data_IF_788737908262
#
_entry.id   IF_788737908262
#
_cell.length_a   1.000
_cell.length_b   1.000
_cell.length_c   1.000
_cell.angle_alpha   90.00
_cell.angle_beta   90.00
_cell.angle_gamma   90.00
#
_symmetry.space_group_name_H-M   'P 1'
#
loop_
_entity.id
_entity.type
_entity.pdbx_description
1 polymer ?
#
# COMPACT_ATOMS: atom_id res chain seq x y z
N UNK A 1 -7.29 10.80 23.37
CA UNK A 1 -7.64 9.47 23.64
C UNK A 1 -7.54 8.85 22.52
N UNK A 2 -7.32 7.15 22.62
CA UNK A 2 -6.27 6.58 21.87
C UNK A 2 -7.09 5.61 21.78
N UNK A 3 -8.48 5.19 20.28
CA UNK A 3 -8.93 4.57 19.78
C UNK A 3 -8.38 3.67 18.31
N UNK A 4 -9.30 2.69 17.77
CA UNK A 4 -8.91 1.62 17.00
C UNK A 4 -10.33 0.96 16.79
N UNK A 5 -10.49 1.17 15.96
CA UNK A 5 -12.06 0.61 15.56
C UNK A 5 -11.72 -0.41 13.66
N UNK A 6 -12.81 -1.06 13.40
CA UNK A 6 -12.97 -1.89 11.91
C UNK A 6 -14.04 -1.08 11.51
N UNK A 7 -13.69 -1.45 10.19
CA UNK A 7 -15.21 -0.48 9.30
C UNK A 7 -15.09 -1.51 7.95
N UNK A 8 -16.15 -1.72 7.00
CA UNK A 8 -16.27 -2.42 5.79
C UNK A 8 -16.77 -1.78 5.19
N UNK A 9 -15.93 -2.08 3.62
CA UNK A 9 -16.40 -1.45 2.49
C UNK A 9 -16.95 -2.19 1.23
N UNK A 10 -17.49 -2.26 0.62
CA UNK A 10 -18.00 -2.96 -0.63
C UNK A 10 -16.50 -2.78 -1.71
N UNK A 11 -16.48 -1.82 -1.96
CA UNK A 11 -15.78 -1.21 -2.73
C UNK A 11 -13.83 -1.08 -2.04
N UNK A 12 -12.93 -1.14 -2.55
CA UNK A 12 -11.74 -0.25 -2.27
C UNK A 12 -11.28 0.71 -2.20
N UNK A 13 -11.11 0.86 -0.24
CA UNK A 13 -11.33 2.57 -0.17
C UNK A 13 -9.35 2.86 -0.35
N UNK A 14 -8.94 3.48 -1.32
CA UNK A 14 -7.32 4.10 -1.64
C UNK A 14 -7.34 4.72 -0.61
N UNK A 15 -6.20 4.67 0.20
CA UNK A 15 -5.65 5.48 1.41
C UNK A 15 -4.43 5.87 0.54
N UNK A 16 -3.81 6.88 1.24
CA UNK A 16 -2.40 7.47 1.11
C UNK A 16 -1.33 6.60 0.80
N UNK A 17 -1.29 5.43 1.53
CA UNK A 17 0.06 4.17 1.57
C UNK A 17 -0.46 3.49 0.91
N UNK A 18 -1.92 2.96 0.25
CA UNK A 18 -2.42 1.62 -0.99
C UNK A 18 -1.17 1.92 -1.47
N UNK A 19 -1.30 3.34 -2.73
CA UNK A 19 -0.02 3.10 -3.87
C UNK A 19 1.22 2.18 -3.22
N UNK A 20 1.48 2.47 -2.14
CA UNK A 20 2.72 2.18 -1.71
C UNK A 20 3.07 1.02 -0.92
N UNK A 21 1.96 0.34 -0.72
CA UNK A 21 1.96 -1.09 -0.33
C UNK A 21 1.31 -2.29 -0.89
N UNK A 22 1.87 -1.71 -2.17
CA UNK A 22 0.94 -2.81 -3.52
C UNK A 22 0.18 -2.35 -4.37
N UNK A 23 -0.79 -1.63 -3.77
CA UNK A 23 -2.48 -1.58 -4.46
C UNK A 23 -2.18 -0.70 -5.92
N UNK A 24 -2.81 -1.17 -7.06
CA UNK A 24 -3.10 -0.75 -8.42
C UNK A 24 -4.33 -0.65 -8.66
N UNK A 25 -4.37 0.69 -9.23
CA UNK A 25 -5.91 0.81 -10.15
C UNK A 25 -5.13 0.53 -11.57
N UNK A 26 -4.04 0.27 -12.17
CA UNK A 26 -4.02 0.22 -13.52
C UNK A 26 -2.80 -0.60 -13.59
N UNK A 27 -2.81 -1.75 -14.45
CA UNK A 27 -1.50 -2.40 -15.11
C UNK A 27 -1.25 -2.58 -16.27
N UNK A 28 -0.19 -3.52 -16.92
CA UNK A 28 0.19 -3.95 -18.21
C UNK A 28 -0.34 -4.94 -18.91
N UNK A 29 -0.65 -5.29 -19.92
CA UNK A 29 -0.36 -6.87 -20.27
C UNK A 29 0.08 -6.47 -21.40
N UNK A 30 1.29 -7.64 -21.85
CA UNK A 30 1.63 -7.55 -23.31
C UNK A 30 0.89 -7.46 -24.11
N UNK A 31 1.20 -7.49 -25.41
CA UNK A 31 0.39 -7.66 -26.73
C UNK A 31 1.11 -7.89 -28.01
N UNK A 32 0.78 -8.89 -28.74
CA UNK A 32 1.57 -9.20 -29.64
C UNK A 32 0.26 -8.86 -31.70
N UNK A 33 1.45 -8.66 -32.34
CA UNK A 33 0.57 -9.22 -33.67
C UNK A 33 0.22 -10.61 -33.94
N UNK A 34 -0.50 -10.81 -34.70
CA UNK A 34 -0.99 -12.12 -35.14
C UNK A 34 0.50 -13.08 -35.89
N UNK A 35 1.20 -12.25 -36.49
CA UNK A 35 2.73 -12.85 -37.13
C UNK A 35 3.76 -12.54 -35.66
N UNK A 36 3.21 -12.68 -34.66
CA UNK A 36 4.07 -13.44 -33.29
C UNK A 36 5.33 -11.40 -33.15
N UNK A 37 5.15 -10.49 -33.85
CA UNK A 37 5.94 -9.43 -32.91
C UNK A 37 5.62 -8.57 -32.30
N UNK A 38 6.04 -8.63 -31.17
CA UNK A 38 6.00 -7.56 -29.93
C UNK A 38 5.23 -6.19 -30.03
N UNK A 39 4.09 -5.56 -29.55
CA UNK A 39 3.83 -4.44 -29.75
C UNK A 39 3.48 -3.46 -28.40
N UNK A 40 3.23 -2.31 -28.27
CA UNK A 40 3.56 -1.63 -27.28
C UNK A 40 2.16 -2.27 -26.34
N UNK A 41 2.83 -2.70 -24.76
CA UNK A 41 2.13 -3.06 -24.14
C UNK A 41 0.41 -2.28 -23.71
N UNK A 42 -0.63 -2.97 -23.75
CA UNK A 42 -1.90 -2.23 -23.06
C UNK A 42 -2.35 -2.06 -21.94
N UNK A 43 -2.53 -0.96 -21.68
CA UNK A 43 -2.75 -0.64 -20.37
C UNK A 43 -4.23 -0.95 -19.60
N UNK A 44 -4.26 -1.76 -18.71
CA UNK A 44 -5.79 -1.95 -18.63
C UNK A 44 -5.73 -1.73 -16.90
N UNK A 45 -7.13 -2.52 -16.74
CA UNK A 45 -7.53 -2.07 -15.46
C UNK A 45 -6.92 -3.31 -14.36
N UNK A 46 -6.49 -2.98 -13.21
CA UNK A 46 -5.91 -3.76 -12.54
C UNK A 46 -6.69 -4.74 -11.52
N UNK A 47 -6.63 -5.92 -11.76
CA UNK A 47 -7.71 -6.70 -10.38
C UNK A 47 -7.25 -6.96 -9.50
N UNK A 48 -6.94 -5.89 -8.67
CA UNK A 48 -6.82 -5.68 -7.56
C UNK A 48 -7.79 -5.41 -6.54
N UNK A 49 -8.56 -4.18 -6.66
CA UNK A 49 -9.58 -3.75 -6.52
C UNK A 49 -10.95 -4.75 -5.99
N UNK A 50 -10.67 -5.37 -7.07
CA UNK A 50 -11.85 -6.46 -7.68
C UNK A 50 -11.64 -7.89 -6.92
N UNK A 51 -10.36 -7.91 -6.56
CA UNK A 51 -10.40 -9.34 -5.88
C UNK A 51 -10.73 -10.20 -5.03
N UNK A 52 -11.49 -8.94 -3.72
CA UNK A 52 -12.56 -9.34 -2.72
C UNK A 52 -13.76 -8.68 -2.96
N UNK A 53 -14.93 -8.85 -2.35
CA UNK A 53 -16.28 -8.40 -3.02
C UNK A 53 -16.19 -7.41 -1.10
N UNK A 54 -15.48 -7.56 -0.03
CA UNK A 54 -15.43 -7.09 1.35
C UNK A 54 -14.39 -6.95 1.95
N UNK A 55 -13.60 -5.56 2.38
CA UNK A 55 -12.58 -4.66 2.53
C UNK A 55 -13.23 -4.37 4.05
N UNK A 56 -11.92 -5.25 4.89
CA UNK A 56 -11.87 -4.70 6.50
C UNK A 56 -10.86 -3.94 6.11
N UNK A 57 -11.29 -2.65 6.84
CA UNK A 57 -10.70 -1.33 7.15
C UNK A 57 -9.93 -1.25 8.52
N UNK A 58 -8.62 -0.90 9.24
CA UNK A 58 -8.62 -0.34 10.34
C UNK A 58 -8.62 1.35 10.34
N UNK A 59 -9.62 1.77 11.15
CA UNK A 59 -9.38 3.42 11.87
C UNK A 59 -8.40 3.48 12.78
N UNK A 60 -8.03 4.05 12.85
CA UNK A 60 -7.20 4.74 14.68
C UNK A 60 -6.74 5.76 14.39
N UNK A 61 -7.35 6.58 16.01
CA UNK A 61 -7.55 7.93 16.30
C UNK A 61 -6.26 7.62 17.13
N UNK A 62 -5.15 8.40 17.00
CA UNK A 62 -4.26 8.31 17.96
C UNK A 62 -3.67 9.55 18.14
N UNK A 63 -3.41 10.49 19.76
CA UNK A 63 -3.07 11.68 19.91
C UNK A 63 -3.54 12.87 18.65
N UNK A 64 -4.83 12.69 18.44
CA UNK A 64 -5.03 14.02 17.65
C UNK A 64 -5.08 13.56 16.18
N UNK A 65 -4.41 12.60 15.65
CA UNK A 65 -3.95 12.42 13.96
C UNK A 65 -4.57 10.75 13.99
N UNK A 66 -5.72 10.82 12.79
CA UNK A 66 -6.68 9.85 12.43
C UNK A 66 -5.70 9.09 11.38
N UNK A 67 -5.60 7.88 10.87
CA UNK A 67 -4.93 7.03 10.22
C UNK A 67 -6.36 5.84 9.80
N UNK A 68 -6.22 5.92 8.51
CA UNK A 68 -7.13 4.07 7.75
C UNK A 68 -6.11 3.41 6.96
N UNK A 69 -6.10 2.39 7.78
CA UNK A 69 -5.57 1.06 6.67
C UNK A 69 -6.13 -0.16 6.17
N UNK A 70 -6.43 0.51 4.75
CA UNK A 70 -7.51 -0.52 3.87
C UNK A 70 -6.94 -2.14 3.47
N UNK A 71 -5.38 -2.09 3.90
CA UNK A 71 -4.55 -3.85 3.84
C UNK A 71 -4.03 -3.86 5.01
N UNK A 72 -3.25 -4.93 5.82
CA UNK A 72 -2.61 -5.43 6.15
C UNK A 72 -0.94 -5.16 5.95
N UNK A 73 -0.59 -5.09 4.43
CA UNK A 73 0.62 -4.63 3.30
C UNK A 73 0.47 -2.82 3.96
N UNK A 74 -0.38 -2.10 3.83
CA UNK A 74 -0.43 -0.43 4.32
C UNK A 74 -0.13 -0.17 5.82
N UNK A 75 -0.12 -1.10 6.69
CA UNK A 75 -0.55 -1.17 8.42
C UNK A 75 1.69 -1.39 8.85
N UNK A 76 2.06 -2.84 7.74
CA UNK A 76 3.49 -3.45 7.70
C UNK A 76 4.11 -2.06 7.38
N UNK A 77 3.94 -1.56 6.14
CA UNK A 77 4.47 -0.61 5.35
C UNK A 77 4.83 0.80 6.11
N UNK A 78 3.54 1.19 6.62
CA UNK A 78 3.50 2.35 7.96
C UNK A 78 4.35 2.02 9.37
N UNK A 79 3.93 0.59 9.64
CA UNK A 79 4.58 0.40 10.95
C UNK A 79 6.59 0.16 10.68
N UNK A 80 6.79 -0.24 9.35
CA UNK A 80 8.46 -0.53 9.03
C UNK A 80 8.84 0.97 8.92
N UNK A 81 8.22 1.90 8.22
CA UNK A 81 8.68 3.35 8.40
C UNK A 81 8.63 4.07 9.66
N UNK A 82 7.87 3.84 10.29
CA UNK A 82 7.62 4.52 11.78
C UNK A 82 8.13 4.00 12.80
N UNK A 83 8.88 3.06 12.77
CA UNK A 83 9.79 2.21 13.72
C UNK A 83 11.08 2.83 13.28
N UNK A 84 11.41 3.44 12.18
CA UNK A 84 13.37 3.70 11.84
C UNK A 84 13.54 4.80 12.58
N UNK A 85 14.81 4.35 13.07
CA UNK A 85 15.31 5.38 14.01
C UNK A 85 15.44 6.68 13.59
N UNK A 86 15.63 7.03 12.50
CA UNK A 86 15.52 8.28 11.74
C UNK A 86 14.22 8.11 10.53
N UNK A 87 13.88 9.10 10.61
CA UNK A 87 12.78 8.79 9.39
C UNK A 87 13.29 8.49 7.87
N UNK A 88 12.95 8.06 7.13
CA UNK A 88 13.58 7.66 5.38
C UNK A 88 13.52 9.12 4.43
N UNK A 89 14.26 9.50 4.05
CA UNK A 89 14.20 10.99 2.70
C UNK A 89 14.85 10.37 1.48
N UNK A 90 14.72 10.73 0.54
CA UNK A 90 15.37 10.85 -1.06
C UNK A 90 15.27 9.22 -1.23
N UNK A 91 16.18 8.55 -1.31
CA UNK A 91 16.46 7.02 -2.27
C UNK A 91 16.15 6.35 -1.35
N UNK A 92 15.98 6.29 0.28
CA UNK A 92 15.57 5.49 1.32
C UNK A 92 14.08 5.37 1.59
N UNK A 93 13.70 6.53 0.68
CA UNK A 93 11.79 6.44 0.68
C UNK A 93 11.23 6.11 0.01
N UNK A 94 12.09 6.37 -1.70
CA UNK A 94 11.67 6.07 -2.50
C UNK A 94 13.17 5.64 -3.58
N UNK A 95 13.11 3.81 -3.38
CA UNK A 95 14.52 3.53 -4.75
C UNK A 95 14.13 4.45 -5.43
N UNK A 96 15.18 4.25 -6.43
CA UNK A 96 15.29 4.54 -7.80
C UNK A 96 15.29 6.09 -7.93
N UNK A 97 14.59 7.47 -6.59
CA UNK A 97 15.19 8.62 -6.58
C UNK A 97 16.15 9.15 -5.86
N UNK A 98 16.87 10.05 -6.85
CA UNK A 98 18.26 10.38 -6.36
C UNK A 98 18.11 11.54 -6.26
N UNK A 99 16.96 12.73 -6.00
CA UNK A 99 17.43 13.75 -5.36
C UNK A 99 15.67 14.10 -4.52
N UNK A 100 15.44 14.79 -3.61
CA UNK A 100 14.53 15.39 -3.37
C UNK A 100 13.45 14.54 -2.32
N UNK A 101 12.61 15.41 -1.56
CA UNK A 101 11.97 14.39 -0.88
C UNK A 101 10.24 13.92 -1.56
N UNK A 102 9.69 12.79 -2.13
CA UNK A 102 9.15 12.99 -2.96
C UNK A 102 7.66 13.49 -2.36
N UNK A 103 7.42 14.55 -2.82
CA UNK A 103 6.62 15.54 -2.28
C UNK A 103 4.86 15.04 -2.31
N UNK A 104 4.82 13.53 -3.19
CA UNK A 104 3.52 12.98 -3.20
C UNK A 104 3.86 11.73 -2.12
N UNK A 105 4.51 11.73 -1.48
CA UNK A 105 4.83 10.39 -0.57
C UNK A 105 4.12 10.62 0.58
N UNK A 106 3.05 9.72 1.26
CA UNK A 106 2.31 9.64 2.10
C UNK A 106 3.31 10.07 3.64
N UNK A 107 3.99 10.01 3.90
CA UNK A 107 4.93 10.55 4.96
C UNK A 107 5.06 11.75 4.79
N UNK A 108 5.02 12.84 3.90
CA UNK A 108 4.98 14.03 3.75
C UNK A 108 3.97 14.44 4.42
N UNK A 109 2.91 14.41 4.02
CA UNK A 109 1.30 14.56 4.30
C UNK A 109 0.82 14.30 5.95
N UNK A 110 2.08 13.62 6.72
CA UNK A 110 1.72 13.15 7.82
C UNK A 110 2.17 15.34 8.59
N UNK A 111 0.99 15.16 10.01
CA UNK A 111 1.29 15.89 10.80
C UNK A 111 2.59 16.61 11.33
N UNK A 112 3.48 17.58 11.54
CA UNK A 112 4.70 17.55 12.43
C UNK A 112 4.61 16.83 13.52
N UNK A 113 3.53 16.87 14.37
CA UNK A 113 3.43 16.36 15.81
C UNK A 113 3.67 14.72 15.82
N UNK A 114 2.82 14.41 14.28
CA UNK A 114 2.85 12.42 13.95
C UNK A 114 4.42 12.36 13.72
N UNK A 115 5.59 13.48 13.16
CA UNK A 115 6.84 12.64 12.83
C UNK A 115 7.91 12.70 13.63
N UNK A 116 7.32 13.09 15.37
CA UNK A 116 8.42 12.88 16.54
C UNK A 116 8.71 11.66 16.98
N UNK A 117 9.71 11.19 17.48
CA UNK A 117 9.87 10.21 17.86
C UNK A 117 9.46 9.48 18.55
N UNK A 118 8.97 10.03 20.17
CA UNK A 118 8.31 9.94 20.84
C UNK A 118 6.74 9.06 20.36
N UNK A 119 6.00 10.35 19.23
CA UNK A 119 5.15 10.18 18.77
C UNK A 119 4.85 8.48 18.03
N UNK A 120 5.92 8.43 17.21
CA UNK A 120 6.08 7.55 16.25
C UNK A 120 7.06 5.80 17.07
N UNK A 121 7.27 6.33 18.06
CA UNK A 121 7.51 4.34 18.77
C UNK A 121 6.09 4.14 19.93
N UNK A 122 5.44 5.52 20.14
CA UNK A 122 4.35 5.29 20.72
C UNK A 122 3.19 4.81 20.08
N UNK A 123 2.92 4.91 18.75
CA UNK A 123 1.98 4.55 18.20
C UNK A 123 1.97 2.93 17.43
N UNK A 124 3.61 3.46 16.66
CA UNK A 124 3.87 1.76 16.87
C UNK A 124 3.70 0.77 17.82
N UNK A 125 4.05 1.21 19.28
CA UNK A 125 3.81 -0.14 20.18
C UNK A 125 2.29 0.14 20.24
N UNK A 126 1.48 0.53 20.44
CA UNK A 126 0.11 0.69 20.05
C UNK A 126 -0.87 -0.31 19.20
N UNK A 127 0.00 0.30 18.08
CA UNK A 127 -0.47 -0.59 16.65
C UNK A 127 -0.12 -2.18 17.07
N UNK A 128 0.86 -2.44 17.72
CA UNK A 128 1.29 -3.92 17.90
C UNK A 128 0.37 -4.52 19.17
N UNK A 129 0.06 -3.84 20.13
CA UNK A 129 -0.56 -4.46 21.01
C UNK A 129 -2.13 -4.68 20.97
N UNK A 130 -2.63 -3.63 19.92
CA UNK A 130 -4.37 -3.41 20.25
C UNK A 130 -4.72 -5.24 19.75
N UNK A 131 -5.84 -5.30 20.23
CA UNK A 131 -6.15 -6.61 19.47
C UNK A 131 -7.55 -6.26 18.37
N UNK A 132 -7.93 -5.23 18.32
CA UNK A 132 -8.79 -4.65 17.27
C UNK A 132 -7.63 -5.01 15.72
N UNK A 133 -6.29 -4.66 16.09
CA UNK A 133 -5.37 -4.98 14.87
C UNK A 133 -5.13 -6.06 14.25
N UNK A 134 -4.82 -7.43 15.59
CA UNK A 134 -5.08 -8.18 15.56
C UNK A 134 -5.96 -8.99 14.46
N UNK A 135 -7.56 -8.66 15.00
CA UNK A 135 -8.64 -9.08 14.55
C UNK A 135 -8.11 -8.47 12.68
N UNK A 136 -8.53 -7.38 12.59
CA UNK A 136 -7.37 -6.64 11.09
C UNK A 136 -6.89 -7.84 10.24
N UNK A 137 -5.70 -7.76 10.79
CA UNK A 137 -5.07 -9.36 10.06
C UNK A 137 -5.77 -10.71 10.05
N UNK A 138 -6.28 -10.96 10.59
CA UNK A 138 -6.99 -12.18 11.34
C UNK A 138 -8.43 -12.66 10.06
N UNK A 139 -8.74 -11.02 9.62
CA UNK A 139 -9.75 -11.03 8.61
C UNK A 139 -9.05 -11.43 7.35
N UNK A 140 -8.38 -11.08 6.93
CA UNK A 140 -7.03 -11.26 5.58
C UNK A 140 -6.33 -12.26 5.48
N UNK A 141 -5.94 -12.96 6.60
CA UNK A 141 -5.25 -14.31 6.86
C UNK A 141 -6.19 -15.36 6.02
N UNK A 142 -7.33 -15.27 6.32
CA UNK A 142 -8.62 -16.53 5.54
C UNK A 142 -8.37 -16.22 4.16
N UNK A 143 -7.87 -15.43 3.57
CA UNK A 143 -7.83 -15.26 1.86
C UNK A 143 -6.65 -13.66 1.62
N UNK A 144 -5.80 -14.08 1.67
CA UNK A 144 -4.45 -13.05 1.69
C UNK A 144 -4.86 -12.35 0.44
N UNK A 145 -3.90 -11.15 0.47
CA UNK A 145 -4.01 -10.65 -0.72
C UNK A 145 -3.05 -11.33 -1.84
N UNK A 146 -3.10 -10.77 -3.08
CA UNK A 146 -3.00 -11.07 -4.21
C UNK A 146 -2.29 -9.75 -4.94
N UNK A 147 -0.74 -9.74 -5.38
CA UNK A 147 -0.35 -8.28 -5.47
C UNK A 147 0.34 -8.49 -6.77
N UNK A 148 0.71 -9.92 -7.54
CA UNK A 148 0.57 -10.17 -8.82
C UNK A 148 -0.57 -11.32 -9.41
N UNK A 149 -0.94 -10.74 -10.86
CA UNK A 149 -2.02 -11.06 -11.43
C UNK A 149 -1.20 -11.67 -12.26
N UNK A 150 -1.98 -13.02 -13.11
CA UNK A 150 -1.35 -13.51 -14.50
C UNK A 150 -2.19 -12.43 -15.19
N UNK A 151 -0.86 -12.46 -16.48
CA UNK A 151 -1.29 -11.60 -17.32
C UNK A 151 -1.08 -10.48 -17.61
N UNK A 152 -0.57 -9.38 -16.21
CA UNK A 152 -1.08 -8.31 -15.50
C UNK A 152 0.61 -7.69 -15.06
N UNK A 153 0.62 -6.96 -15.68
CA UNK A 153 2.38 -6.33 -15.19
C UNK A 153 2.08 -4.91 -14.20
N UNK A 154 2.67 -5.08 -13.29
CA UNK A 154 3.11 -3.63 -12.48
C UNK A 154 3.48 -2.43 -12.96
N UNK A 155 4.54 -2.87 -14.03
CA UNK A 155 5.34 -1.77 -14.35
C UNK A 155 5.07 -2.24 -16.15
N UNK A 156 5.16 -1.13 -16.84
CA UNK A 156 5.42 -1.17 -18.29
C UNK A 156 6.14 -2.01 -18.77
N UNK A 157 7.66 -1.84 -18.40
CA UNK A 157 9.14 -2.02 -19.35
C UNK A 157 9.03 -3.82 -18.73
N UNK A 158 8.47 -4.70 -17.38
CA UNK A 158 8.24 -6.17 -17.33
C UNK A 158 7.17 -6.53 -18.69
N UNK A 159 6.05 -5.88 -18.59
CA UNK A 159 4.84 -6.37 -19.81
C UNK A 159 5.97 -5.87 -21.55
N UNK A 160 6.95 -5.47 -21.39
CA UNK A 160 7.65 -4.70 -22.75
C UNK A 160 8.29 -6.42 -22.85
N UNK A 161 9.14 -7.01 -21.53
CA UNK A 161 10.18 -7.39 -21.55
C UNK A 161 9.66 -9.31 -21.56
N UNK A 162 8.50 -9.64 -21.01
CA UNK A 162 8.39 -10.67 -20.82
C UNK A 162 6.89 -11.33 -21.53
N UNK A 163 7.35 -11.14 -23.36
CA UNK A 163 6.16 -11.79 -24.17
C UNK A 163 5.70 -13.37 -23.58
N UNK A 164 3.66 -12.93 -23.59
CA UNK A 164 3.66 -14.12 -22.93
C UNK A 164 3.37 -15.00 -24.22
N UNK A 165 4.19 -16.29 -24.23
CA UNK A 165 4.22 -17.45 -25.46
C UNK A 165 2.97 -18.17 -25.51
#
# INVERSE_FOLDING_TARGET
>A
MKSAELFYSREFPETPISGWAGARWYGWMPEMTPSGQIKRPRRVVHPFASQRKLWCLLAVHFDGVDLIFATPLELDQFLAVMSQNLLPSGWALVPGRLVGRPNRHWLSRLPKAAKSSKFRQSICRFLRQADVVRQFRDFYAGEPLKLQFEGVFNNYYEAWKRPVA
#
